data_IF_969757703683
#
_entry.id   IF_969757703683
#
_cell.length_a   1.000
_cell.length_b   1.000
_cell.length_c   1.000
_cell.angle_alpha   90.00
_cell.angle_beta   90.00
_cell.angle_gamma   90.00
#
_symmetry.space_group_name_H-M   'P 1'
#
loop_
_entity.id
_entity.type
_entity.pdbx_description
1 polymer ?
#
# COMPACT_ATOMS: atom_id res chain seq x y z
N UNK A 1 -43.63 10.49 -12.98
CA UNK A 1 -42.90 9.60 -13.90
C UNK A 1 -42.73 8.27 -13.29
N UNK A 2 -43.10 6.83 -13.13
CA UNK A 2 -43.05 6.25 -12.65
C UNK A 2 -41.97 5.19 -12.80
N UNK A 3 -41.08 4.84 -12.18
CA UNK A 3 -39.81 4.19 -12.01
C UNK A 3 -40.34 2.62 -11.94
N UNK A 4 -40.55 2.03 -13.56
CA UNK A 4 -40.72 0.43 -13.43
C UNK A 4 -39.23 -0.31 -12.63
N UNK A 5 -39.51 -0.90 -11.18
CA UNK A 5 -38.35 -1.60 -11.07
C UNK A 5 -39.01 -3.11 -12.05
N UNK A 6 -37.78 -3.42 -12.56
CA UNK A 6 -37.80 -4.49 -13.06
C UNK A 6 -37.50 -5.93 -12.38
N UNK A 7 -38.13 -6.55 -11.53
CA UNK A 7 -37.61 -7.64 -11.04
C UNK A 7 -36.87 -8.56 -12.02
N UNK A 8 -35.35 -8.43 -11.76
CA UNK A 8 -34.48 -9.21 -12.49
C UNK A 8 -34.45 -10.36 -11.62
N UNK A 9 -35.56 -11.68 -11.90
CA UNK A 9 -34.99 -12.92 -11.22
C UNK A 9 -33.92 -13.35 -11.06
N UNK A 10 -33.44 -13.42 -9.99
CA UNK A 10 -32.03 -13.65 -9.68
C UNK A 10 -31.67 -15.47 -9.97
N UNK A 11 -30.85 -15.60 -11.42
CA UNK A 11 -30.56 -16.35 -11.80
C UNK A 11 -30.15 -17.61 -10.37
N UNK A 12 -30.35 -18.72 -10.24
CA UNK A 12 -30.15 -19.92 -9.47
C UNK A 12 -28.82 -21.07 -9.65
N UNK A 13 -28.01 -21.84 -8.80
CA UNK A 13 -27.60 -23.08 -9.57
C UNK A 13 -28.52 -23.95 -10.18
N UNK A 14 -30.18 -23.64 -9.64
CA UNK A 14 -31.21 -25.07 -10.39
C UNK A 14 -31.14 -24.40 -11.57
N UNK A 15 -31.20 -22.90 -12.06
CA UNK A 15 -31.58 -22.78 -13.52
C UNK A 15 -30.37 -22.59 -14.58
N UNK A 16 -29.30 -23.11 -13.92
CA UNK A 16 -28.12 -23.63 -14.68
C UNK A 16 -28.10 -25.09 -14.49
N UNK A 17 -28.80 -25.65 -13.71
CA UNK A 17 -28.48 -27.44 -13.61
C UNK A 17 -29.63 -27.62 -15.10
N UNK A 18 -30.87 -27.33 -15.21
CA UNK A 18 -31.69 -27.16 -16.18
C UNK A 18 -31.27 -26.81 -17.16
N UNK A 19 -30.86 -25.58 -17.58
CA UNK A 19 -30.13 -25.01 -19.10
C UNK A 19 -28.92 -25.71 -19.70
N UNK A 20 -28.08 -26.31 -18.46
CA UNK A 20 -26.76 -27.07 -18.68
C UNK A 20 -26.65 -28.39 -19.26
N UNK A 21 -28.05 -29.43 -18.73
CA UNK A 21 -28.56 -30.18 -18.53
C UNK A 21 -27.78 -31.43 -17.96
N UNK A 22 -27.03 -30.88 -16.76
CA UNK A 22 -26.08 -31.65 -15.82
C UNK A 22 -27.06 -31.68 -14.43
N UNK A 23 -26.24 -32.42 -13.37
CA UNK A 23 -27.00 -32.80 -12.40
C UNK A 23 -26.99 -31.35 -11.02
N UNK A 24 -27.66 -30.99 -10.80
CA UNK A 24 -27.74 -29.97 -9.90
C UNK A 24 -25.87 -29.81 -8.20
N UNK A 25 -25.62 -31.41 -8.50
CA UNK A 25 -24.37 -31.75 -7.97
C UNK A 25 -23.47 -31.58 -8.56
N UNK A 26 -23.29 -31.88 -9.87
CA UNK A 26 -22.08 -31.17 -11.08
C UNK A 26 -21.73 -30.16 -11.25
N UNK A 27 -23.45 -29.25 -11.31
CA UNK A 27 -23.04 -27.97 -11.26
C UNK A 27 -22.62 -27.32 -10.18
N UNK A 28 -22.79 -27.57 -8.81
CA UNK A 28 -22.06 -26.98 -7.70
C UNK A 28 -20.94 -27.31 -7.64
N UNK A 29 -19.85 -28.48 -7.87
CA UNK A 29 -18.79 -28.93 -7.90
C UNK A 29 -18.25 -27.90 -8.81
N UNK A 30 -18.82 -27.97 -10.08
CA UNK A 30 -18.34 -27.10 -11.18
C UNK A 30 -17.85 -25.69 -10.73
N UNK A 31 -19.16 -25.08 -9.79
CA UNK A 31 -19.03 -23.76 -9.57
C UNK A 31 -18.19 -23.29 -8.74
N UNK A 32 -17.97 -24.58 -7.73
CA UNK A 32 -17.30 -23.96 -6.79
C UNK A 32 -15.91 -25.11 -6.58
N UNK A 33 -15.33 -25.19 -7.86
CA UNK A 33 -14.05 -25.93 -8.11
C UNK A 33 -13.37 -27.32 -7.60
N UNK A 34 -14.53 -28.13 -6.85
CA UNK A 34 -14.69 -29.17 -6.42
C UNK A 34 -13.95 -30.31 -7.31
N UNK A 35 -13.52 -31.42 -6.91
CA UNK A 35 -13.14 -32.95 -7.81
C UNK A 35 -14.68 -33.42 -8.04
N UNK A 36 -14.55 -34.26 -8.90
CA UNK A 36 -15.42 -35.37 -9.44
C UNK A 36 -15.95 -34.42 -10.53
N UNK A 37 -15.88 -33.61 -11.16
CA UNK A 37 -16.38 -32.93 -12.44
C UNK A 37 -14.95 -32.90 -13.54
N UNK A 38 -15.09 -33.26 -14.49
CA UNK A 38 -13.94 -33.34 -15.61
C UNK A 38 -13.87 -31.85 -16.23
N UNK A 39 -12.49 -31.52 -16.66
CA UNK A 39 -12.53 -30.27 -16.85
C UNK A 39 -13.28 -29.46 -18.19
N UNK A 40 -13.56 -30.37 -18.99
CA UNK A 40 -14.94 -30.51 -20.46
C UNK A 40 -16.15 -30.01 -19.69
N UNK A 41 -16.60 -30.83 -18.75
CA UNK A 41 -18.15 -30.37 -17.88
C UNK A 41 -17.77 -29.69 -17.36
N UNK A 42 -16.54 -29.20 -16.47
CA UNK A 42 -16.97 -28.34 -15.84
C UNK A 42 -16.56 -26.62 -17.09
N UNK A 43 -16.03 -27.08 -18.07
CA UNK A 43 -16.32 -25.69 -18.81
C UNK A 43 -17.08 -25.38 -19.52
N UNK A 44 -18.33 -26.47 -19.70
CA UNK A 44 -19.43 -25.92 -20.23
C UNK A 44 -20.07 -25.81 -19.29
N UNK A 45 -20.13 -26.00 -18.21
CA UNK A 45 -21.24 -25.68 -17.19
C UNK A 45 -20.93 -24.02 -16.74
N UNK A 46 -19.95 -23.87 -16.49
CA UNK A 46 -19.41 -22.46 -16.73
C UNK A 46 -19.80 -21.65 -17.68
N UNK A 47 -19.70 -22.03 -18.41
CA UNK A 47 -20.19 -21.30 -20.10
C UNK A 47 -21.39 -20.53 -20.42
N UNK A 48 -22.27 -22.18 -20.10
CA UNK A 48 -23.87 -21.56 -19.55
C UNK A 48 -24.16 -20.55 -18.36
N UNK A 49 -23.49 -21.06 -17.50
CA UNK A 49 -23.28 -19.94 -16.06
C UNK A 49 -23.32 -18.37 -16.12
N UNK A 50 -22.15 -18.21 -17.48
CA UNK A 50 -21.92 -17.01 -17.83
C UNK A 50 -22.83 -16.55 -18.69
N UNK A 51 -23.40 -17.72 -19.85
CA UNK A 51 -24.56 -17.25 -20.35
C UNK A 51 -25.59 -16.77 -19.78
N UNK A 52 -26.04 -17.09 -18.96
CA UNK A 52 -27.33 -16.87 -17.97
C UNK A 52 -27.17 -15.62 -17.32
N UNK A 53 -25.89 -14.98 -17.37
CA UNK A 53 -25.58 -14.03 -16.21
C UNK A 53 -25.72 -14.55 -14.88
N UNK A 54 -25.27 -15.64 -14.55
CA UNK A 54 -25.52 -16.39 -13.60
C UNK A 54 -23.84 -15.86 -12.29
N UNK A 55 -24.69 -15.00 -11.14
CA UNK A 55 -23.56 -14.59 -10.23
C UNK A 55 -23.42 -15.09 -9.17
N UNK A 56 -22.42 -15.31 -8.78
CA UNK A 56 -22.35 -16.28 -7.49
C UNK A 56 -22.58 -15.63 -6.36
N UNK A 57 -23.66 -16.29 -5.63
CA UNK A 57 -24.09 -15.82 -4.58
C UNK A 57 -23.53 -15.94 -3.50
N UNK A 58 -21.90 -15.39 -3.46
CA UNK A 58 -20.53 -15.52 -1.95
C UNK A 58 -21.82 -15.10 -1.00
N UNK A 59 -22.06 -14.11 -0.46
CA UNK A 59 -22.98 -13.79 0.96
C UNK A 59 -23.79 -14.96 1.32
N UNK A 60 -24.83 -15.42 0.45
CA UNK A 60 -25.68 -16.68 1.20
C UNK A 60 -24.36 -18.00 0.96
N UNK A 61 -23.13 -18.26 0.62
CA UNK A 61 -22.62 -19.31 0.85
C UNK A 61 -21.09 -19.36 2.19
N UNK A 62 -21.72 -17.61 2.44
CA UNK A 62 -20.00 -17.75 3.45
C UNK A 62 -21.13 -17.42 4.84
N UNK A 63 -22.53 -17.26 4.63
CA UNK A 63 -23.29 -17.70 6.02
C UNK A 63 -23.38 -19.02 6.57
N UNK A 64 -23.05 -19.52 5.56
CA UNK A 64 -23.04 -21.37 5.68
C UNK A 64 -21.93 -21.82 6.49
N UNK A 65 -20.90 -21.23 5.98
CA UNK A 65 -19.14 -21.58 6.65
C UNK A 65 -18.75 -20.98 7.78
N UNK A 66 -17.67 -21.63 8.15
CA UNK A 66 -16.95 -20.90 9.32
C UNK A 66 -17.08 -19.75 9.36
N UNK A 67 -16.62 -18.74 10.52
CA UNK A 67 -16.05 -17.51 10.47
C UNK A 67 -14.50 -17.25 9.55
N UNK A 68 -14.71 -16.30 8.69
CA UNK A 68 -12.91 -16.03 8.44
C UNK A 68 -11.97 -14.84 9.35
N UNK A 69 -11.52 -15.67 10.09
CA UNK A 69 -10.62 -14.72 10.97
C UNK A 69 -9.40 -14.18 10.10
N UNK A 70 -9.32 -12.55 9.81
CA UNK A 70 -8.14 -11.77 9.79
C UNK A 70 -7.81 -10.83 10.34
N UNK A 71 -6.10 -11.04 10.64
CA UNK A 71 -5.93 -10.06 11.57
C UNK A 71 -5.03 -8.66 10.33
N UNK A 72 -5.35 -7.67 10.83
CA UNK A 72 -4.75 -6.31 10.08
C UNK A 72 -3.40 -5.88 11.32
N UNK A 73 -2.42 -5.83 10.94
CA UNK A 73 -1.46 -5.46 11.97
C UNK A 73 -0.47 -4.46 11.10
N UNK A 74 -0.65 -3.08 11.29
CA UNK A 74 -0.17 -1.84 10.90
C UNK A 74 0.26 -1.05 11.63
N UNK A 75 0.89 0.21 11.20
CA UNK A 75 1.45 1.08 12.16
C UNK A 75 0.27 1.93 12.43
N UNK A 76 0.54 2.69 13.80
CA UNK A 76 -0.55 3.35 14.23
C UNK A 76 -1.58 4.91 13.09
N UNK A 77 -2.61 4.95 13.37
CA UNK A 77 -2.62 5.82 11.99
C UNK A 77 -3.05 7.47 12.75
N UNK A 78 -2.22 7.23 14.17
CA UNK A 78 -2.25 8.93 14.72
C UNK A 78 -0.84 9.05 14.76
N UNK A 79 -0.38 9.89 15.76
CA UNK A 79 1.08 10.45 15.89
C UNK A 79 1.83 10.92 14.84
N UNK A 80 2.85 9.89 14.52
CA UNK A 80 3.87 9.73 13.31
C UNK A 80 2.90 9.72 12.30
N UNK A 81 2.04 8.74 12.03
CA UNK A 81 1.57 7.46 11.08
C UNK A 81 0.55 8.03 10.64
N UNK A 82 -0.11 9.38 11.07
CA UNK A 82 -0.81 10.32 10.60
C UNK A 82 -0.65 10.89 9.04
N UNK A 83 0.15 11.27 8.48
CA UNK A 83 0.80 11.27 7.34
C UNK A 83 0.99 10.49 5.97
N UNK A 84 0.81 9.12 6.47
CA UNK A 84 0.66 8.29 5.73
C UNK A 84 -0.34 6.90 5.71
N UNK A 85 0.04 6.30 7.44
CA UNK A 85 -1.00 4.99 7.78
C UNK A 85 -2.46 5.11 8.45
N UNK A 86 -2.98 6.60 8.14
CA UNK A 86 -4.36 6.93 8.45
C UNK A 86 -5.28 6.53 7.25
N UNK A 87 -4.33 6.85 5.97
CA UNK A 87 -5.13 6.98 4.92
C UNK A 87 -4.81 4.97 4.48
N UNK A 88 -3.91 3.98 5.01
CA UNK A 88 -4.09 2.97 4.72
C UNK A 88 -4.99 2.23 5.57
N UNK A 89 -5.12 2.81 6.74
CA UNK A 89 -6.34 2.08 7.47
C UNK A 89 -7.61 2.25 7.44
N UNK A 90 -8.06 3.86 6.27
CA UNK A 90 -9.23 4.26 5.90
C UNK A 90 -9.50 3.31 4.58
N UNK A 91 -8.78 3.21 3.49
CA UNK A 91 -8.57 1.72 2.19
C UNK A 91 -8.93 0.61 2.82
N UNK A 92 -8.60 0.21 3.90
CA UNK A 92 -8.78 -1.23 4.80
C UNK A 92 -9.96 -1.32 4.93
N UNK A 93 -10.32 -0.19 5.89
CA UNK A 93 -11.95 -0.23 6.20
C UNK A 93 -12.84 0.33 5.19
N UNK A 94 -12.72 1.17 4.26
CA UNK A 94 -13.90 0.84 3.36
C UNK A 94 -13.84 -0.43 2.48
N UNK A 95 -12.77 -1.09 2.27
CA UNK A 95 -12.82 -2.23 1.65
C UNK A 95 -13.64 -2.88 2.34
N UNK A 96 -13.36 -3.47 3.60
CA UNK A 96 -13.98 -4.15 4.84
C UNK A 96 -15.57 -4.14 5.06
N UNK A 97 -15.98 -2.27 5.14
CA UNK A 97 -17.20 -1.80 4.80
C UNK A 97 -18.12 -2.50 3.53
N UNK A 98 -17.41 -2.60 2.27
CA UNK A 98 -18.14 -3.25 0.99
C UNK A 98 -18.31 -4.95 1.32
N UNK A 99 -17.60 -5.19 2.44
CA UNK A 99 -17.67 -7.15 2.59
C UNK A 99 -18.37 -6.99 4.13
N UNK A 100 -19.27 -6.40 4.56
CA UNK A 100 -19.74 -6.11 5.85
C UNK A 100 -21.10 -7.05 5.58
N UNK A 101 -21.47 -7.88 5.00
CA UNK A 101 -22.39 -9.38 4.52
C UNK A 101 -22.11 -10.21 4.76
N UNK A 102 -20.65 -10.37 4.77
CA UNK A 102 -19.71 -11.67 4.66
C UNK A 102 -18.93 -11.62 6.47
N UNK A 103 -18.98 -13.60 6.89
CA UNK A 103 -19.18 -14.07 8.21
C UNK A 103 -17.47 -13.82 8.25
N UNK A 104 -17.18 -12.23 8.49
CA UNK A 104 -15.55 -11.94 8.78
C UNK A 104 -15.29 -12.02 10.37
N UNK A 105 -14.02 -11.69 10.69
CA UNK A 105 -13.84 -11.79 12.11
C UNK A 105 -12.25 -10.57 11.56
N UNK A 106 -12.31 -9.89 11.78
CA UNK A 106 -11.41 -8.31 11.26
C UNK A 106 -11.06 -8.22 12.60
N UNK A 107 -9.94 -8.29 13.07
CA UNK A 107 -8.49 -7.83 14.20
C UNK A 107 -7.70 -7.32 13.86
N UNK A 108 -7.59 -5.74 14.59
CA UNK A 108 -7.11 -4.80 14.08
C UNK A 108 -6.21 -4.85 15.22
N UNK A 109 -4.78 -4.50 15.06
CA UNK A 109 -3.41 -4.24 15.92
C UNK A 109 -2.85 -3.06 15.57
N UNK A 110 -2.24 -2.52 16.41
CA UNK A 110 -1.62 -0.93 15.90
C UNK A 110 -0.04 -1.31 16.52
N UNK A 111 1.08 -0.76 15.88
CA UNK A 111 2.12 -0.52 16.74
C UNK A 111 2.87 0.96 16.36
N UNK A 112 3.26 1.96 17.29
CA UNK A 112 4.41 2.95 16.57
C UNK A 112 5.74 2.89 15.70
N UNK A 113 5.30 3.87 15.13
CA UNK A 113 5.99 3.78 13.66
C UNK A 113 7.62 4.49 13.90
N UNK A 114 8.09 4.28 14.95
CA UNK A 114 9.39 4.98 15.64
C UNK A 114 10.42 3.67 15.47
N UNK A 115 11.09 3.63 14.59
CA UNK A 115 12.75 2.97 14.70
C UNK A 115 12.59 1.59 15.41
N UNK A 116 13.72 1.47 16.02
CA UNK A 116 13.72 0.07 16.28
C UNK A 116 12.65 -0.24 17.65
N UNK A 117 11.97 0.59 17.83
CA UNK A 117 10.69 0.05 18.98
C UNK A 117 9.39 -0.42 18.70
N UNK A 118 9.29 0.20 17.49
CA UNK A 118 8.06 0.24 16.56
C UNK A 118 8.10 -1.33 15.91
N UNK A 119 9.41 -1.98 15.29
CA UNK A 119 9.95 -3.19 14.55
C UNK A 119 9.51 -4.67 16.06
N UNK A 120 10.33 -3.90 17.25
CA UNK A 120 10.41 -4.66 18.46
C UNK A 120 8.84 -5.36 18.84
N UNK A 121 7.84 -4.20 18.33
CA UNK A 121 6.20 -3.93 18.90
C UNK A 121 5.70 -4.76 17.95
N UNK A 122 5.81 -4.64 17.00
CA UNK A 122 5.67 -5.58 15.54
C UNK A 122 5.68 -6.62 15.91
N UNK A 123 6.93 -7.06 16.13
CA UNK A 123 7.23 -8.42 16.64
C UNK A 123 6.58 -9.21 17.83
N UNK A 124 6.43 -8.37 18.54
CA UNK A 124 5.73 -9.32 20.05
C UNK A 124 4.06 -9.33 19.63
N UNK A 125 3.76 -7.78 19.19
CA UNK A 125 1.96 -8.33 18.55
C UNK A 125 1.94 -9.58 17.73
N UNK A 126 3.11 -9.66 16.35
CA UNK A 126 2.91 -10.77 15.32
C UNK A 126 2.87 -12.36 16.39
N UNK A 127 3.81 -12.34 17.49
CA UNK A 127 4.57 -13.57 18.34
C UNK A 127 2.69 -13.76 19.17
N UNK A 128 2.38 -12.96 19.52
CA UNK A 128 1.33 -12.70 20.66
C UNK A 128 -0.05 -13.53 19.79
N UNK A 129 -0.14 -13.06 18.54
CA UNK A 129 -1.57 -13.70 17.49
C UNK A 129 -1.12 -14.58 16.74
N UNK A 130 0.36 -15.15 17.28
CA UNK A 130 0.78 -16.52 16.43
C UNK A 130 0.33 -17.59 17.77
N UNK A 131 0.52 -17.21 18.58
CA UNK A 131 0.35 -17.98 20.09
C UNK A 131 -1.31 -18.01 20.22
N UNK A 132 -2.20 -16.87 20.28
CA UNK A 132 -3.36 -17.03 20.69
C UNK A 132 -4.18 -17.66 19.74
N UNK A 133 -3.81 -17.10 18.49
CA UNK A 133 -4.66 -17.54 17.39
C UNK A 133 -4.22 -18.91 15.97
N UNK A 134 -3.22 -18.87 16.37
CA UNK A 134 -2.88 -20.43 15.66
C UNK A 134 -3.50 -20.70 14.84
N UNK A 135 -3.83 -22.07 14.95
CA UNK A 135 -4.53 -22.67 13.73
C UNK A 135 -5.99 -22.09 13.38
N UNK A 136 -6.83 -20.97 13.96
CA UNK A 136 -8.14 -20.41 13.70
C UNK A 136 -7.54 -19.40 12.96
N UNK A 137 -6.57 -18.43 12.71
CA UNK A 137 -6.27 -17.42 11.75
C UNK A 137 -6.07 -17.88 10.22
N UNK A 138 -6.75 -16.90 9.18
CA UNK A 138 -6.94 -17.18 8.01
C UNK A 138 -6.11 -16.40 7.56
N UNK A 139 -5.80 -15.13 7.65
CA UNK A 139 -5.35 -14.15 6.83
C UNK A 139 -4.65 -13.52 7.62
N UNK A 140 -3.45 -12.78 7.46
CA UNK A 140 -2.68 -12.07 7.91
C UNK A 140 -2.22 -10.39 6.97
N UNK A 141 -3.19 -9.97 6.93
CA UNK A 141 -2.43 -8.10 6.42
C UNK A 141 -1.34 -7.32 6.88
N UNK A 142 -0.06 -6.71 6.92
CA UNK A 142 0.86 -6.31 8.02
C UNK A 142 1.79 -5.39 6.42
N UNK A 143 2.10 -4.48 6.91
CA UNK A 143 3.28 -3.92 6.40
C UNK A 143 4.45 -3.84 7.74
N UNK A 144 5.59 -4.67 6.92
CA UNK A 144 6.80 -4.83 7.94
C UNK A 144 7.54 -3.52 8.13
N UNK A 145 8.15 -2.66 9.87
CA UNK A 145 7.89 -1.66 9.36
C UNK A 145 9.70 -1.47 9.02
N UNK A 146 10.71 -2.24 9.19
CA UNK A 146 12.03 -2.16 9.01
C UNK A 146 12.35 -3.94 8.23
N UNK A 147 13.21 -4.06 7.90
CA UNK A 147 14.15 -5.03 7.61
C UNK A 147 14.33 -6.16 8.84
N UNK A 148 13.65 -6.78 9.16
CA UNK A 148 13.31 -7.62 10.71
C UNK A 148 13.47 -8.97 10.69
N UNK A 149 14.60 -9.93 10.89
CA UNK A 149 14.69 -11.10 10.61
C UNK A 149 13.39 -12.25 11.33
N UNK A 150 13.24 -11.45 12.53
CA UNK A 150 12.26 -12.12 13.71
C UNK A 150 10.86 -12.05 12.82
N UNK A 151 10.35 -10.68 12.05
CA UNK A 151 9.22 -10.63 11.36
C UNK A 151 8.82 -11.71 10.57
N UNK A 152 10.44 -11.69 9.64
CA UNK A 152 10.25 -12.51 8.41
C UNK A 152 10.38 -14.08 8.84
N UNK A 153 10.84 -14.27 9.81
CA UNK A 153 10.75 -15.81 10.45
C UNK A 153 9.25 -16.31 11.11
N UNK A 154 8.69 -15.14 11.60
CA UNK A 154 7.72 -15.35 12.15
C UNK A 154 6.18 -15.13 10.84
N UNK A 155 6.38 -14.19 9.61
CA UNK A 155 5.48 -14.54 8.45
C UNK A 155 5.48 -15.97 7.95
N UNK A 156 7.22 -16.21 7.53
CA UNK A 156 7.16 -17.84 7.34
C UNK A 156 6.41 -18.97 8.22
N UNK A 157 6.47 -18.55 9.79
CA UNK A 157 5.89 -19.50 10.11
C UNK A 157 3.93 -19.33 10.49
N UNK A 158 3.24 -18.38 10.07
CA UNK A 158 2.13 -17.58 9.85
C UNK A 158 1.83 -18.67 8.67
N UNK A 159 2.97 -18.37 7.51
CA UNK A 159 2.35 -19.13 6.36
C UNK A 159 2.63 -20.39 5.64
N UNK A 160 3.26 -21.15 7.23
CA UNK A 160 3.67 -22.43 7.08
C UNK A 160 2.42 -23.29 8.01
N UNK A 161 1.78 -22.42 8.66
CA UNK A 161 0.70 -22.58 9.29
C UNK A 161 -0.91 -22.39 8.61
N UNK A 162 -0.99 -22.37 7.19
CA UNK A 162 -1.48 -21.87 6.00
C UNK A 162 -2.59 -20.63 6.01
N UNK A 163 -1.57 -19.51 7.29
CA UNK A 163 -2.63 -18.50 7.21
C UNK A 163 -2.06 -17.40 5.46
N UNK A 164 -3.08 -17.10 5.17
CA UNK A 164 -2.51 -16.45 4.06
C UNK A 164 -1.73 -14.94 4.04
N UNK A 165 -0.47 -14.72 3.88
CA UNK A 165 -0.42 -13.42 4.56
C UNK A 165 -0.38 -12.54 3.09
N UNK A 166 -0.63 -10.99 3.30
CA UNK A 166 -0.13 -9.93 2.26
C UNK A 166 0.57 -9.23 3.06
N UNK A 167 1.51 -8.33 2.37
CA UNK A 167 2.39 -7.36 2.56
C UNK A 167 1.94 -6.11 2.15
N UNK A 168 2.67 -5.14 2.49
CA UNK A 168 2.64 -3.88 1.94
C UNK A 168 3.84 -2.76 2.30
N UNK A 169 4.11 -2.22 1.32
CA UNK A 169 5.10 -1.52 1.22
C UNK A 169 6.33 -2.29 1.09
N UNK A 170 6.72 -2.85 2.05
CA UNK A 170 7.94 -3.82 2.50
C UNK A 170 8.02 -5.10 2.41
N UNK A 171 8.39 -6.22 1.10
CA UNK A 171 8.37 -6.73 1.21
C UNK A 171 10.09 -8.18 1.10
N UNK A 172 9.09 -9.40 1.85
CA UNK A 172 9.84 -10.23 2.24
C UNK A 172 9.53 -11.53 1.82
N UNK A 173 10.23 -11.40 0.37
CA UNK A 173 10.03 -12.82 -0.35
C UNK A 173 9.89 -14.26 -0.21
N UNK A 174 10.70 -14.48 0.43
CA UNK A 174 11.08 -15.89 1.08
C UNK A 174 10.23 -15.87 2.57
N UNK A 175 8.96 -15.41 2.92
CA UNK A 175 7.90 -15.44 3.97
C UNK A 175 7.08 -16.50 3.66
N UNK A 176 7.05 -17.15 2.69
CA UNK A 176 5.51 -17.46 1.94
C UNK A 176 4.32 -16.63 1.62
N UNK A 177 4.07 -15.68 2.05
CA UNK A 177 3.21 -14.61 1.67
C UNK A 177 2.66 -14.80 -0.02
N UNK A 178 1.20 -14.56 -0.15
CA UNK A 178 0.52 -14.65 -1.10
C UNK A 178 0.55 -13.19 -2.28
N UNK A 179 1.25 -11.90 -1.55
CA UNK A 179 1.58 -11.04 -2.41
C UNK A 179 2.38 -9.68 -1.75
N UNK A 180 2.50 -9.14 -2.33
CA UNK A 180 2.95 -7.97 -1.19
C UNK A 180 2.53 -6.67 -2.69
N UNK A 181 2.00 -5.47 -1.47
CA UNK A 181 1.07 -4.44 -2.96
C UNK A 181 2.20 -3.36 -2.19
N UNK A 182 2.60 -2.74 -3.04
CA UNK A 182 3.71 -1.43 -3.39
C UNK A 182 3.47 -0.48 -4.38
N UNK A 183 4.33 0.29 -4.23
CA UNK A 183 4.70 1.33 -5.43
C UNK A 183 6.04 0.30 -5.68
N UNK A 184 6.66 0.70 -7.17
CA UNK A 184 7.78 0.30 -7.56
C UNK A 184 8.88 1.40 -7.11
N UNK A 185 9.61 1.72 -5.74
CA UNK A 185 10.15 2.47 -4.85
C UNK A 185 11.36 3.16 -5.74
N UNK A 186 12.05 2.27 -6.56
CA UNK A 186 13.11 2.82 -7.38
C UNK A 186 12.58 3.71 -8.04
N UNK A 187 11.59 3.15 -8.65
CA UNK A 187 10.49 4.07 -9.91
C UNK A 187 10.40 5.21 -9.29
N UNK A 188 10.07 4.91 -8.00
CA UNK A 188 9.29 6.39 -7.24
C UNK A 188 10.52 7.66 -7.20
N UNK A 189 11.55 7.20 -6.72
CA UNK A 189 12.88 7.81 -6.73
C UNK A 189 13.09 8.29 -8.08
N UNK A 190 13.06 7.70 -9.08
CA UNK A 190 13.42 8.14 -10.08
C UNK A 190 12.72 9.12 -11.01
N UNK A 191 11.03 8.92 -10.94
CA UNK A 191 10.29 9.74 -11.17
C UNK A 191 10.30 11.31 -10.41
N UNK A 192 10.76 11.22 -9.09
CA UNK A 192 11.51 12.70 -8.69
C UNK A 192 12.24 13.22 -9.13
N UNK A 193 13.34 12.50 -9.26
CA UNK A 193 14.55 12.47 -10.04
C UNK A 193 14.49 13.39 -11.14
N UNK A 194 13.57 12.80 -12.16
CA UNK A 194 13.46 12.40 -13.66
C UNK A 194 12.47 14.50 -13.36
N UNK A 195 11.58 14.27 -12.49
CA UNK A 195 10.78 16.00 -12.59
C UNK A 195 11.91 17.06 -11.92
N UNK A 196 12.88 16.88 -10.71
CA UNK A 196 13.83 17.76 -10.71
C UNK A 196 14.72 18.10 -11.82
N UNK A 197 15.16 17.53 -12.76
CA UNK A 197 16.25 17.19 -13.61
C UNK A 197 15.35 17.62 -14.83
N UNK A 198 14.52 18.07 -15.10
CA UNK A 198 13.77 18.71 -16.30
C UNK A 198 13.75 20.36 -15.83
N UNK A 199 13.22 20.85 -14.47
CA UNK A 199 13.18 21.93 -14.12
C UNK A 199 14.54 22.72 -13.96
N UNK A 200 15.67 22.03 -13.38
CA UNK A 200 17.27 21.84 -13.00
C UNK A 200 18.26 22.03 -14.09
N UNK A 201 17.55 21.72 -15.48
CA UNK A 201 18.33 21.48 -16.76
C UNK A 201 19.29 22.35 -16.78
N UNK A 202 20.71 21.94 -16.58
CA UNK A 202 21.98 22.74 -17.07
C UNK A 202 22.56 23.38 -15.97
N UNK A 203 21.58 23.38 -14.62
CA UNK A 203 22.26 23.92 -13.56
C UNK A 203 23.48 22.94 -13.02
N UNK A 204 24.18 23.45 -12.62
CA UNK A 204 25.02 22.64 -11.24
C UNK A 204 24.97 23.02 -10.04
N UNK A 205 24.90 21.82 -8.98
CA UNK A 205 24.42 22.39 -7.28
C UNK A 205 24.84 20.82 -6.56
N UNK A 206 23.85 21.29 -5.24
CA UNK A 206 23.58 19.75 -4.82
C UNK A 206 22.20 19.90 -4.56
N UNK A 207 21.70 18.52 -4.31
CA UNK A 207 20.39 18.08 -4.33
C UNK A 207 20.23 17.62 -2.73
N UNK A 208 19.36 18.05 -1.63
CA UNK A 208 19.68 17.56 -0.42
C UNK A 208 18.39 16.35 -0.72
N UNK A 209 18.31 15.23 0.20
CA UNK A 209 17.55 14.11 -0.02
C UNK A 209 16.96 13.48 1.58
N UNK A 210 16.31 13.83 2.08
CA UNK A 210 15.65 13.37 3.28
C UNK A 210 15.51 11.85 2.81
N UNK A 211 16.41 11.24 3.23
CA UNK A 211 16.39 9.64 2.42
C UNK A 211 15.63 8.78 3.58
N UNK A 212 15.13 9.09 4.45
CA UNK A 212 14.37 8.01 5.57
C UNK A 212 15.21 7.70 6.69
N UNK A 213 14.65 6.05 6.86
CA UNK A 213 15.41 5.15 7.57
C UNK A 213 15.78 4.20 6.83
N UNK A 214 17.20 3.99 6.20
CA UNK A 214 17.62 2.84 5.42
C UNK A 214 17.66 1.42 5.70
N UNK A 215 17.20 1.30 6.82
CA UNK A 215 16.64 -0.36 7.29
C UNK A 215 15.52 -0.69 6.57
N UNK A 216 14.55 0.93 6.63
CA UNK A 216 13.15 -0.01 5.69
C UNK A 216 13.77 0.28 3.94
N UNK A 217 13.52 -1.09 3.59
CA UNK A 217 14.05 -1.08 2.12
C UNK A 217 13.21 0.00 1.07
N UNK A 218 12.24 -0.12 1.12
CA UNK A 218 11.34 1.37 0.47
C UNK A 218 11.60 2.24 0.28
N UNK A 219 12.51 2.88 1.82
CA UNK A 219 12.84 4.27 1.87
C UNK A 219 14.73 3.99 1.30
N UNK A 220 15.01 3.17 1.50
CA UNK A 220 16.82 2.78 0.76
C UNK A 220 16.46 2.89 -0.87
N UNK A 221 15.22 1.82 -1.23
CA UNK A 221 15.26 1.65 -2.84
C UNK A 221 15.19 2.99 -3.34
N UNK A 222 13.94 4.16 -2.79
CA UNK A 222 13.44 5.47 -3.18
C UNK A 222 14.92 6.22 -3.49
N UNK A 223 15.36 6.30 -2.20
CA UNK A 223 16.98 6.90 -2.16
C UNK A 223 17.88 6.35 -3.35
N UNK A 224 17.90 5.22 -3.46
CA UNK A 224 19.07 4.92 -4.82
C UNK A 224 18.07 5.16 -6.02
N UNK A 225 17.27 4.99 -5.96
CA UNK A 225 16.59 5.14 -7.59
C UNK A 225 16.92 6.94 -8.07
N UNK A 226 16.53 7.66 -7.11
CA UNK A 226 17.21 8.74 -6.97
C UNK A 226 18.41 9.21 -7.73
N UNK A 227 19.02 8.80 -6.30
CA UNK A 227 20.54 9.26 -6.88
C UNK A 227 21.33 8.54 -8.19
N UNK A 228 20.88 6.84 -8.21
CA UNK A 228 21.36 6.45 -9.77
C UNK A 228 21.11 7.36 -10.97
N UNK A 229 19.31 7.60 -11.07
CA UNK A 229 19.20 8.59 -12.07
C UNK A 229 20.18 9.95 -12.58
N UNK A 230 20.63 10.70 -11.11
CA UNK A 230 21.49 11.73 -11.76
C UNK A 230 22.80 10.89 -12.32
N UNK A 231 23.20 10.10 -11.77
CA UNK A 231 24.26 9.18 -11.52
C UNK A 231 24.30 8.84 -13.43
N UNK A 232 23.72 8.82 -13.63
CA UNK A 232 23.26 7.86 -15.07
C UNK A 232 23.14 8.65 -16.57
N UNK A 233 22.51 9.88 -15.69
CA UNK A 233 22.51 11.38 -16.55
C UNK A 233 23.58 11.88 -17.05
N UNK A 234 24.78 11.29 -16.01
CA UNK A 234 25.81 12.12 -16.10
C UNK A 234 26.36 13.90 -15.45
N UNK A 235 24.98 13.90 -15.01
CA UNK A 235 24.34 15.44 -14.69
C UNK A 235 25.82 15.78 -13.54
N UNK A 236 25.85 17.16 -13.70
CA UNK A 236 26.54 18.07 -12.36
C UNK A 236 26.04 18.56 -11.60
N UNK A 237 25.28 17.54 -10.77
CA UNK A 237 24.44 17.28 -9.41
C UNK A 237 25.03 16.30 -8.70
N UNK A 238 25.27 16.89 -7.57
CA UNK A 238 25.18 15.92 -6.34
C UNK A 238 24.16 15.71 -5.86
N UNK A 239 24.49 14.81 -5.39
CA UNK A 239 23.43 13.75 -3.92
C UNK A 239 23.72 13.96 -2.69
N UNK A 240 23.13 14.69 -1.49
CA UNK A 240 23.62 14.98 -0.32
C UNK A 240 22.35 14.06 0.30
N UNK A 241 22.74 13.13 0.66
CA UNK A 241 21.68 12.04 1.94
C UNK A 241 21.90 12.64 3.20
N UNK A 242 20.44 12.71 3.99
CA UNK A 242 20.75 12.86 5.26
C UNK A 242 19.49 11.82 5.78
N UNK A 243 20.05 11.39 6.74
CA UNK A 243 19.15 9.97 7.51
C UNK A 243 18.30 10.50 8.21
N UNK A 244 17.02 9.51 8.82
CA UNK A 244 15.95 10.48 9.58
C UNK A 244 16.47 9.68 10.85
N UNK A 245 16.82 11.16 12.02
CA UNK A 245 16.58 10.60 13.37
C UNK A 245 15.87 10.26 13.95
N UNK A 246 14.46 10.05 13.18
CA UNK A 246 13.29 9.49 13.93
C UNK A 246 12.80 10.80 14.58
N UNK A 247 12.78 12.06 15.07
CA UNK A 247 12.73 12.68 15.57
C UNK A 247 12.26 14.00 15.10
N UNK A 248 11.11 14.73 14.94
CA UNK A 248 10.91 15.93 13.29
C UNK A 248 11.71 16.70 13.96
N UNK A 249 11.97 17.28 14.92
CA UNK A 249 12.24 18.90 15.19
C UNK A 249 13.88 18.18 14.95
N UNK A 250 14.39 17.33 15.41
CA UNK A 250 16.33 17.05 14.89
C UNK A 250 16.20 16.90 13.49
N UNK A 251 15.36 16.20 12.82
CA UNK A 251 15.54 16.19 11.32
C UNK A 251 15.33 17.56 10.72
N UNK A 252 14.12 18.46 10.99
CA UNK A 252 14.46 20.20 10.78
C UNK A 252 15.66 20.18 11.01
N UNK A 253 16.63 20.72 12.50
CA UNK A 253 17.58 21.10 12.46
C UNK A 253 18.30 20.53 11.90
N UNK A 254 18.64 19.36 11.25
CA UNK A 254 19.84 18.75 10.81
C UNK A 254 19.35 18.94 8.89
N UNK A 255 18.45 19.25 8.67
CA UNK A 255 18.47 19.81 7.19
C UNK A 255 18.25 21.53 7.31
N UNK A 256 18.39 21.97 7.84
CA UNK A 256 17.95 23.36 8.00
C UNK A 256 19.93 23.51 8.19
N UNK A 257 21.00 22.81 8.96
CA UNK A 257 22.20 22.94 9.29
C UNK A 257 22.73 22.87 7.54
N UNK A 258 22.28 21.74 7.20
CA UNK A 258 22.47 21.73 5.78
C UNK A 258 22.24 22.87 4.65
N UNK A 259 21.46 23.06 4.51
CA UNK A 259 21.09 24.21 4.03
C UNK A 259 21.83 25.68 4.11
N UNK A 260 22.48 25.92 5.13
CA UNK A 260 22.96 26.95 5.78
C UNK A 260 24.66 26.70 5.29
N UNK A 261 25.31 25.90 5.50
CA UNK A 261 26.49 25.24 5.12
C UNK A 261 26.78 25.40 3.39
N UNK A 262 25.87 24.94 2.78
CA UNK A 262 25.75 24.33 1.88
C UNK A 262 24.96 24.95 0.83
N UNK A 263 25.67 26.21 -0.09
CA UNK A 263 24.91 27.56 -0.68
C UNK A 263 24.56 26.75 -2.14
N UNK A 264 25.45 26.03 -2.65
CA UNK A 264 25.07 25.30 -3.85
C UNK A 264 23.91 24.22 -3.61
N UNK A 265 23.35 23.93 -2.57
CA UNK A 265 22.02 23.35 -2.75
C UNK A 265 20.92 24.27 -3.42
N UNK A 266 20.58 23.39 -4.45
CA UNK A 266 19.17 23.68 -5.61
C UNK A 266 18.34 23.12 -5.38
N UNK A 267 18.03 22.21 -4.68
CA UNK A 267 16.57 20.93 -5.01
C UNK A 267 16.81 20.57 -3.38
N UNK A 268 15.71 19.90 -3.35
CA UNK A 268 15.43 19.12 -1.96
C UNK A 268 14.30 18.30 -2.32
N UNK A 269 14.75 16.83 -1.76
CA UNK A 269 13.17 15.77 -2.06
C UNK A 269 13.57 15.26 -0.74
N UNK A 270 12.11 14.92 -0.20
CA UNK A 270 11.80 13.67 0.98
C UNK A 270 10.91 12.24 0.32
N UNK A 271 12.02 11.72 0.49
CA UNK A 271 11.64 10.19 0.37
C UNK A 271 10.11 9.72 1.22
N UNK A 272 9.91 10.38 2.29
CA UNK A 272 9.10 9.87 2.80
C UNK A 272 7.87 10.89 3.57
N UNK A 273 6.41 10.79 4.20
CA UNK A 273 5.56 11.85 4.47
C UNK A 273 5.74 12.21 5.15
N UNK A 274 6.75 11.45 6.63
CA UNK A 274 7.20 12.12 7.70
C UNK A 274 7.97 13.14 7.54
N UNK A 275 8.87 12.89 6.62
CA UNK A 275 10.18 14.16 6.88
C UNK A 275 9.48 15.69 5.63
N UNK A 276 8.54 15.18 5.19
CA UNK A 276 8.34 16.23 4.47
C UNK A 276 7.72 17.97 5.15
N UNK A 277 7.26 17.92 5.83
CA UNK A 277 6.98 19.03 7.18
C UNK A 277 8.46 19.45 7.09
N UNK A 278 9.62 18.42 8.18
CA UNK A 278 10.64 19.02 8.57
C UNK A 278 11.18 19.38 7.89
N UNK A 279 11.48 19.36 6.04
CA UNK A 279 12.23 20.04 4.81
C UNK A 279 11.24 21.13 4.59
N UNK A 280 9.88 21.43 4.73
CA UNK A 280 9.74 22.46 4.06
C UNK A 280 9.67 23.62 5.38
N UNK A 281 9.92 23.09 6.65
CA UNK A 281 10.10 23.83 7.69
C UNK A 281 11.88 24.70 7.99
N UNK A 282 12.17 24.03 7.52
CA UNK A 282 13.83 23.52 7.49
C UNK A 282 14.22 24.97 6.46
N UNK A 283 13.55 24.77 5.06
CA UNK A 283 13.30 25.86 3.82
C UNK A 283 13.09 27.03 4.21
N UNK A 284 11.91 27.22 4.89
CA UNK A 284 11.00 27.99 5.21
C UNK A 284 12.10 29.19 5.69
N UNK A 285 12.57 28.43 7.00
CA UNK A 285 14.05 29.58 8.09
C UNK A 285 14.86 29.95 7.37
N UNK A 286 15.74 29.39 6.44
CA UNK A 286 16.67 29.56 4.91
C UNK A 286 16.64 31.38 4.32
N UNK A 287 15.04 31.48 4.58
CA UNK A 287 14.36 32.28 3.41
C UNK A 287 14.36 31.99 1.60
N UNK A 288 15.12 30.97 1.18
CA UNK A 288 15.71 30.14 -0.01
C UNK A 288 14.22 29.89 -0.72
N UNK A 289 13.42 29.75 -0.15
CA UNK A 289 11.67 28.77 -0.63
C UNK A 289 11.94 29.23 -2.28
N UNK A 290 12.28 30.46 -2.52
CA UNK A 290 12.18 30.81 -4.28
C UNK A 290 13.99 30.41 -5.21
N UNK A 291 14.43 29.75 -4.11
CA UNK A 291 15.65 29.32 -5.20
C UNK A 291 15.75 28.13 -5.43
N UNK A 292 15.49 27.15 -3.93
CA UNK A 292 15.41 25.67 -3.74
C UNK A 292 14.16 25.12 -4.73
N UNK A 293 14.09 23.84 -5.66
CA UNK A 293 13.21 23.60 -6.28
C UNK A 293 12.93 22.22 -5.38
N UNK A 294 12.05 22.02 -4.12
CA UNK A 294 11.29 21.19 -3.13
C UNK A 294 10.74 20.16 -3.59
N UNK A 295 10.58 18.68 -3.62
CA UNK A 295 9.51 17.84 -3.71
C UNK A 295 9.28 17.27 -2.33
N UNK A 296 7.93 17.25 -2.14
CA UNK A 296 7.57 16.44 -0.98
C UNK A 296 7.10 14.88 -1.08
N UNK A 297 6.69 14.04 -0.10
CA UNK A 297 6.50 12.97 -0.08
C UNK A 297 5.01 12.85 0.15
N UNK A 298 4.13 11.99 -0.57
CA UNK A 298 2.66 11.80 0.25
C UNK A 298 1.79 13.08 0.15
N UNK A 299 0.60 12.81 0.30
CA UNK A 299 -0.34 14.03 0.51
C UNK A 299 -1.48 13.92 1.41
N UNK A 300 -1.22 14.92 2.15
CA UNK A 300 -1.87 14.95 3.87
C UNK A 300 -2.02 16.73 3.86
N UNK A 301 -2.94 17.18 4.68
CA UNK A 301 -3.56 18.60 5.00
C UNK A 301 -2.30 19.24 4.79
N UNK A 302 -1.72 18.99 5.78
CA UNK A 302 -0.11 19.87 6.02
C UNK A 302 1.02 20.24 4.24
N UNK A 303 1.24 19.08 3.81
CA UNK A 303 1.98 18.86 2.54
C UNK A 303 1.05 19.45 1.24
N UNK A 304 -0.13 19.44 1.32
CA UNK A 304 -0.96 20.32 1.13
C UNK A 304 -1.56 22.01 1.05
N UNK A 305 -1.06 22.38 2.09
CA UNK A 305 -0.84 23.56 2.16
C UNK A 305 0.41 23.72 1.84
N UNK A 306 1.76 23.32 1.69
CA UNK A 306 3.02 23.48 1.69
C UNK A 306 3.17 23.91 0.12
N UNK A 307 2.12 22.91 -0.82
CA UNK A 307 2.07 23.14 -1.78
C UNK A 307 1.63 24.55 -2.56
N UNK A 308 0.65 24.46 -1.67
CA UNK A 308 -0.40 25.92 -2.34
C UNK A 308 0.05 26.94 -2.17
N UNK A 309 1.01 26.86 -0.52
CA UNK A 309 1.62 28.32 -0.56
C UNK A 309 3.30 28.59 -1.46
N UNK A 310 3.40 27.21 -2.07
CA UNK A 310 4.50 27.55 -3.17
C UNK A 310 5.88 26.98 -2.40
N UNK A 311 6.17 26.54 -0.95
CA UNK A 311 7.03 25.78 -0.57
C UNK A 311 7.71 24.88 -1.39
N UNK A 312 6.53 23.95 -1.18
CA UNK A 312 6.50 22.66 -2.36
C UNK A 312 6.12 23.07 -3.69
N UNK A 313 7.11 22.62 -4.47
CA UNK A 313 6.91 22.85 -6.12
C UNK A 313 5.93 21.32 -6.79
N UNK A 314 6.08 20.03 -5.90
CA UNK A 314 6.03 19.37 -6.07
C UNK A 314 5.36 18.04 -5.04
N UNK A 315 4.65 17.08 -5.33
CA UNK A 315 4.53 15.75 -4.29
C UNK A 315 4.43 14.73 -5.39
N UNK A 316 5.44 13.59 -4.98
CA UNK A 316 5.70 12.34 -4.85
C UNK A 316 4.23 11.56 -4.54
N UNK A 317 3.35 11.24 -4.64
CA UNK A 317 1.73 10.33 -4.22
C UNK A 317 1.98 8.81 -4.47
N UNK A 318 2.72 8.39 -3.25
CA UNK A 318 2.44 6.75 -3.48
C UNK A 318 1.29 6.18 -2.91
N UNK A 319 0.10 6.67 -2.99
CA UNK A 319 -1.32 6.48 -2.91
C UNK A 319 -1.66 5.40 -1.70
N UNK A 320 -1.34 5.93 -0.43
CA UNK A 320 -1.36 4.94 0.49
C UNK A 320 -2.78 3.98 0.80
N UNK A 321 -3.59 5.33 0.56
CA UNK A 321 -5.22 4.55 0.40
C UNK A 321 -5.21 3.61 -0.27
N UNK A 322 -5.14 3.02 -1.59
CA UNK A 322 -5.17 2.36 -2.67
C UNK A 322 -4.59 1.14 -2.40
N UNK A 323 -3.20 1.28 -1.71
CA UNK A 323 -2.40 0.15 -0.97
C UNK A 323 -3.20 -0.87 0.22
N UNK A 324 -3.86 0.34 1.39
CA UNK A 324 -4.57 -0.51 1.68
C UNK A 324 -6.21 -1.42 1.94
N UNK A 325 -6.74 -0.51 0.81
CA UNK A 325 -8.05 -0.67 -0.38
C UNK A 325 -7.86 -2.08 -0.87
N UNK A 326 -6.36 -2.07 -1.60
CA UNK A 326 -6.42 -3.35 -2.30
C UNK A 326 -5.68 -4.61 -1.60
N UNK A 327 -4.85 -4.31 -0.71
CA UNK A 327 -4.54 -5.50 0.65
C UNK A 327 -5.84 -5.96 1.17
N UNK A 328 -6.42 -5.56 1.38
CA UNK A 328 -8.11 -6.18 2.37
C UNK A 328 -8.76 -6.62 1.46
N UNK A 329 -8.82 -6.28 0.09
CA UNK A 329 -9.59 -6.75 -0.90
C UNK A 329 -8.81 -8.15 -1.84
N UNK A 330 -7.58 -8.04 -1.50
CA UNK A 330 -6.80 -9.31 -2.50
C UNK A 330 -6.71 -10.19 -0.82
N UNK A 331 -6.76 -10.38 -0.26
CA UNK A 331 -6.90 -11.02 0.62
C UNK A 331 -8.35 -11.87 0.98
N UNK A 332 -9.41 -10.98 0.99
CA UNK A 332 -10.72 -10.82 1.02
C UNK A 332 -11.31 -11.74 0.01
N UNK A 333 -10.89 -11.38 -1.24
CA UNK A 333 -11.00 -12.47 -2.71
C UNK A 333 -10.29 -13.96 -2.56
N UNK A 334 -9.11 -13.86 -2.11
CA UNK A 334 -8.71 -15.24 -2.14
C UNK A 334 -9.01 -16.33 -0.97
N UNK A 335 -9.58 -15.23 0.27
CA UNK A 335 -9.88 -16.46 1.00
C UNK A 335 -11.20 -16.66 0.77
N UNK A 336 -12.19 -15.69 0.30
CA UNK A 336 -13.36 -16.24 0.18
C UNK A 336 -14.01 -16.57 -0.99
N UNK A 337 -13.50 -15.91 -2.31
CA UNK A 337 -13.72 -16.49 -3.44
C UNK A 337 -12.62 -17.66 -4.08
N UNK A 338 -11.88 -17.85 -3.35
CA UNK A 338 -10.24 -18.34 -4.13
C UNK A 338 -9.84 -17.71 -5.44
N UNK A 339 -9.86 -16.44 -5.76
CA UNK A 339 -9.27 -15.97 -6.18
C UNK A 339 -7.83 -15.46 -5.95
N UNK A 340 -6.83 -16.00 -6.89
CA UNK A 340 -5.17 -15.72 -6.34
C UNK A 340 -5.04 -14.34 -6.98
N UNK A 341 -4.43 -13.77 -6.60
CA UNK A 341 -3.36 -12.48 -7.29
C UNK A 341 -3.10 -13.00 -8.86
N UNK A 342 -3.03 -11.80 -9.50
CA UNK A 342 -2.39 -12.46 -10.83
C UNK A 342 -0.82 -12.50 -10.39
N UNK A 343 -0.21 -11.62 -9.92
CA UNK A 343 1.20 -11.50 -9.44
C UNK A 343 1.60 -11.27 -8.14
N UNK A 344 2.64 -11.95 -7.83
CA UNK A 344 3.23 -12.15 -6.28
C UNK A 344 3.52 -10.33 -6.04
N UNK A 345 3.71 -9.82 -6.77
CA UNK A 345 4.31 -8.10 -6.88
C UNK A 345 3.27 -7.16 -7.48
N UNK A 346 2.40 -6.54 -6.74
CA UNK A 346 1.39 -5.83 -6.89
C UNK A 346 1.74 -4.12 -7.42
N UNK A 347 1.86 -3.83 -8.00
CA UNK A 347 2.33 -2.51 -8.25
C UNK A 347 1.12 -1.21 -8.22
N UNK A 348 0.92 -0.44 -6.88
CA UNK A 348 -0.12 0.78 -7.49
C UNK A 348 0.66 2.02 -7.57
N UNK A 349 0.07 2.73 -8.42
CA UNK A 349 0.11 3.66 -9.77
C UNK A 349 1.03 4.82 -8.60
N UNK A 350 1.77 5.78 -8.99
CA UNK A 350 2.55 7.05 -8.24
C UNK A 350 2.20 7.50 -9.04
N UNK A 351 2.25 8.93 -8.63
CA UNK A 351 1.24 10.18 -9.10
C UNK A 351 2.23 11.84 -8.99
N UNK A 352 2.41 12.37 -9.67
CA UNK A 352 2.89 13.80 -9.65
C UNK A 352 1.72 14.54 -9.20
N UNK A 353 2.06 14.91 -7.88
CA UNK A 353 1.22 16.10 -7.83
C UNK A 353 1.30 18.07 -7.53
N UNK A 354 1.21 18.69 -8.38
CA UNK A 354 0.93 19.78 -8.62
C UNK A 354 -0.10 20.50 -7.91
N UNK A 355 0.08 22.34 -8.05
CA UNK A 355 -0.91 22.93 -7.88
C UNK A 355 -1.89 23.19 -8.33
N UNK A 356 -2.07 22.74 -9.77
CA UNK A 356 -2.99 22.50 -10.58
C UNK A 356 -4.23 21.12 -10.53
N UNK A 357 -3.48 20.35 -10.11
CA UNK A 357 -4.24 18.92 -10.06
C UNK A 357 -4.45 18.17 -8.83
N UNK A 358 -4.03 19.36 -7.84
CA UNK A 358 -4.23 18.54 -6.25
C UNK A 358 -5.63 18.55 -6.04
N UNK A 359 -6.44 19.20 -6.89
CA UNK A 359 -8.09 19.16 -6.69
C UNK A 359 -8.66 17.97 -6.84
N UNK A 360 -8.00 17.15 -7.76
CA UNK A 360 -8.43 15.78 -8.21
C UNK A 360 -8.00 14.49 -7.28
N UNK A 361 -7.23 14.75 -6.22
CA UNK A 361 -6.64 14.21 -5.16
C UNK A 361 -7.09 14.25 -3.80
N UNK A 362 -8.06 15.68 -3.60
CA UNK A 362 -8.78 16.13 -2.36
C UNK A 362 -9.48 15.30 -1.63
N UNK A 363 -10.46 14.06 -2.17
CA UNK A 363 -11.21 12.83 -1.19
C UNK A 363 -9.97 11.96 -0.81
N UNK A 364 -9.13 12.42 -1.14
CA UNK A 364 -7.43 11.60 -0.26
C UNK A 364 -7.17 11.78 0.79
N UNK A 365 -7.59 13.36 1.29
CA UNK A 365 -7.01 14.16 2.24
C UNK A 365 -8.28 13.92 3.42
#
# INVERSE_FOLDING_TARGET
>A
MGVLFIDVKKITLKDIAQASGYSLVSVHRAMNNKEGVSKEVRQQILNVADQLGYTTNYVASALKRRQVNIAIVLPEPGGSGKYYFQYFWKGCKDAEDEVAGYNLNVMKYTFPIHGSSGSEEQVDILKELYEEWGNRLDGLLTSPNINNSQIQCLLSQFSGRGVSVVLMDNDFKDCGRLCCIAPNDIYTGRLAAELMNLVLQGKRGTILVAAGDERSLSHKMNADGFEDYFREQNADILVKRVQDLNQPEANREQMLQCFLEDPDIIGAYSTRARNTIPLCEALLRTGRRDEIFAVGSDLFQESADMLSSGVLKAIVYKNPYQKGYLGFKTLFEYLIKGISPKDEAISVPISIILQNNIKFFKEFI
#
